data_IF_327623444180
#
_entry.id   IF_327623444180
#
_cell.length_a   1.000
_cell.length_b   1.000
_cell.length_c   1.000
_cell.angle_alpha   90.00
_cell.angle_beta   90.00
_cell.angle_gamma   90.00
#
_symmetry.space_group_name_H-M   'P 1'
#
loop_
_entity.id
_entity.type
_entity.pdbx_description
1 polymer ?
#
# COMPACT_ATOMS: atom_id res chain seq x y z
N UNK A 1 11.46 -15.56 -15.14
CA UNK A 1 12.76 -15.69 -14.46
C UNK A 1 12.65 -15.03 -12.84
N UNK A 2 11.81 -14.31 -12.62
CA UNK A 2 11.65 -13.01 -11.39
C UNK A 2 11.54 -14.44 -10.38
N UNK A 3 10.71 -15.27 -10.20
CA UNK A 3 10.30 -16.21 -9.35
C UNK A 3 12.16 -17.54 -8.88
N UNK A 4 12.44 -17.50 -10.33
CA UNK A 4 13.70 -18.23 -9.86
C UNK A 4 14.83 -18.05 -9.33
N UNK A 5 14.98 -16.54 -9.42
CA UNK A 5 16.01 -15.37 -9.02
C UNK A 5 15.32 -15.02 -7.85
N UNK A 6 14.14 -15.06 -7.29
CA UNK A 6 13.21 -14.55 -6.29
C UNK A 6 13.69 -13.01 -5.79
N UNK A 7 13.30 -12.14 -7.04
CA UNK A 7 13.60 -10.98 -6.95
C UNK A 7 12.84 -10.27 -6.68
N UNK A 8 12.54 -9.58 -5.47
CA UNK A 8 11.41 -8.94 -4.56
C UNK A 8 10.66 -7.64 -5.56
N UNK A 9 9.43 -8.53 -5.86
CA UNK A 9 8.69 -7.70 -6.83
C UNK A 9 7.13 -7.04 -6.45
N UNK A 10 6.75 -6.26 -6.28
CA UNK A 10 5.69 -5.83 -5.93
C UNK A 10 5.05 -5.85 -7.77
N UNK A 11 3.64 -6.12 -7.71
CA UNK A 11 2.66 -5.89 -8.49
C UNK A 11 1.67 -4.22 -8.69
N UNK A 12 1.70 -3.31 -9.28
CA UNK A 12 1.19 -1.95 -9.46
C UNK A 12 -0.01 -2.59 -10.40
N UNK A 13 -1.08 -2.21 -9.86
CA UNK A 13 -2.47 -2.13 -10.92
C UNK A 13 -3.23 -1.07 -10.63
N UNK A 14 -3.72 -0.29 -11.69
CA UNK A 14 -4.26 0.95 -11.94
C UNK A 14 -5.52 0.33 -11.96
N UNK A 15 -6.90 0.70 -11.18
CA UNK A 15 -7.96 0.25 -11.56
C UNK A 15 -9.64 1.47 -11.89
N UNK A 16 -9.80 0.93 -12.37
CA UNK A 16 -11.21 1.54 -12.70
C UNK A 16 -12.83 1.16 -12.60
N UNK A 17 -13.83 1.78 -12.13
CA UNK A 17 -14.51 0.84 -11.79
C UNK A 17 -15.62 0.29 -13.49
N UNK A 18 -15.90 -0.60 -13.24
CA UNK A 18 -16.52 -1.95 -14.83
C UNK A 18 -15.29 -2.08 -15.43
N UNK A 19 -14.34 -1.60 -15.61
CA UNK A 19 -13.22 -1.92 -16.32
C UNK A 19 -12.49 -3.23 -16.30
N UNK A 20 -11.97 -3.11 -14.62
CA UNK A 20 -10.90 -4.01 -14.53
C UNK A 20 -11.16 -4.25 -12.25
N UNK A 21 -11.71 -3.80 -11.96
CA UNK A 21 -11.82 -3.48 -10.40
C UNK A 21 -12.90 -4.99 -9.77
N UNK A 22 -13.33 -5.85 -11.27
CA UNK A 22 -13.86 -7.24 -11.11
C UNK A 22 -12.55 -8.25 -11.10
N UNK A 23 -11.52 -7.84 -11.32
CA UNK A 23 -10.13 -8.53 -10.99
C UNK A 23 -9.08 -8.66 -10.35
N UNK A 24 -9.44 -7.79 -9.17
CA UNK A 24 -8.76 -7.63 -7.86
C UNK A 24 -8.39 -9.48 -7.52
N UNK A 25 -9.68 -10.32 -7.12
CA UNK A 25 -9.12 -11.41 -6.60
C UNK A 25 -8.14 -11.96 -7.43
N UNK A 26 -8.62 -12.33 -8.37
CA UNK A 26 -8.00 -13.33 -9.21
C UNK A 26 -6.15 -12.95 -9.31
N UNK A 27 -5.73 -11.48 -9.14
CA UNK A 27 -4.48 -10.73 -9.05
C UNK A 27 -3.88 -11.23 -7.73
N UNK A 28 -5.18 -11.23 -6.71
CA UNK A 28 -4.62 -11.53 -5.23
C UNK A 28 -4.07 -12.98 -5.15
N UNK A 29 -4.98 -13.96 -5.74
CA UNK A 29 -4.33 -15.44 -6.21
C UNK A 29 -3.33 -15.50 -6.97
N UNK A 30 -2.96 -14.63 -7.98
CA UNK A 30 -1.82 -14.99 -8.62
C UNK A 30 -0.63 -14.57 -8.05
N UNK A 31 -0.67 -12.81 -7.61
CA UNK A 31 -0.04 -13.27 -6.30
C UNK A 31 0.76 -13.67 -5.53
N UNK A 32 -0.12 -14.15 -4.63
CA UNK A 32 0.00 -14.74 -3.35
C UNK A 32 0.89 -15.79 -4.05
N UNK A 33 0.68 -16.97 -5.08
CA UNK A 33 1.30 -18.13 -5.60
C UNK A 33 2.64 -17.89 -5.74
N UNK A 34 3.11 -16.04 -6.73
CA UNK A 34 4.44 -15.96 -6.65
C UNK A 34 5.25 -16.09 -5.57
N UNK A 35 6.56 -16.95 -5.93
CA UNK A 35 7.47 -16.54 -4.49
C UNK A 35 8.50 -15.39 -4.76
N UNK A 36 8.72 -14.69 -5.56
CA UNK A 36 8.91 -13.63 -5.67
C UNK A 36 8.11 -12.06 -5.57
N UNK A 37 7.18 -12.16 -5.59
CA UNK A 37 6.07 -10.93 -5.15
C UNK A 37 5.94 -11.09 -3.91
N UNK A 38 5.96 -9.77 -3.28
CA UNK A 38 6.02 -9.74 -2.10
C UNK A 38 4.55 -8.62 -1.55
N UNK A 39 3.92 -7.87 -2.96
CA UNK A 39 2.60 -7.58 -2.97
C UNK A 39 2.06 -7.24 -3.79
N UNK A 40 0.77 -6.36 -3.62
CA UNK A 40 0.13 -5.57 -5.04
C UNK A 40 -0.21 -3.73 -4.21
N UNK A 41 -0.17 -3.33 -5.07
CA UNK A 41 -0.32 -1.70 -5.02
C UNK A 41 -1.52 -1.19 -6.04
N UNK A 42 -2.96 -1.54 -5.44
CA UNK A 42 -3.53 -1.08 -5.90
C UNK A 42 -3.94 0.38 -6.06
N UNK A 43 -4.28 1.34 -7.45
CA UNK A 43 -4.01 2.66 -7.40
C UNK A 43 -5.71 2.86 -7.85
N UNK A 44 -6.85 3.58 -7.63
CA UNK A 44 -7.80 3.93 -8.45
C UNK A 44 -7.11 5.21 -9.39
N UNK A 45 -7.86 5.14 -10.56
CA UNK A 45 -7.90 5.97 -11.73
C UNK A 45 -7.66 7.70 -11.24
N UNK A 46 -6.51 8.19 -11.20
CA UNK A 46 -6.32 9.25 -11.36
C UNK A 46 -6.65 10.12 -12.89
N UNK A 47 -7.75 11.11 -12.00
CA UNK A 47 -8.34 11.64 -13.72
C UNK A 47 -6.83 12.59 -13.97
N UNK A 48 -5.84 12.56 -14.67
CA UNK A 48 -5.23 13.68 -15.29
C UNK A 48 -4.07 12.98 -16.12
N UNK A 49 -3.60 14.38 -16.83
CA UNK A 49 -3.15 13.92 -17.83
C UNK A 49 -3.24 13.18 -19.17
N UNK A 50 -3.37 11.88 -19.65
CA UNK A 50 -3.74 11.77 -20.91
C UNK A 50 -4.59 10.36 -20.63
N UNK A 51 -5.96 10.72 -20.10
CA UNK A 51 -7.20 10.06 -19.78
C UNK A 51 -8.23 10.34 -20.54
N UNK A 52 -8.38 10.10 -21.88
CA UNK A 52 -9.35 10.22 -23.32
C UNK A 52 -10.46 9.40 -22.92
N UNK A 53 -11.62 10.16 -23.08
CA UNK A 53 -12.87 9.49 -23.12
C UNK A 53 -13.44 8.97 -21.45
N UNK A 54 -12.35 9.51 -20.51
CA UNK A 54 -12.66 9.34 -19.44
C UNK A 54 -14.25 10.18 -19.30
N UNK A 55 -15.01 9.28 -18.02
CA UNK A 55 -16.31 9.60 -17.54
C UNK A 55 -16.29 8.98 -15.91
N UNK A 56 -16.40 10.05 -15.26
CA UNK A 56 -16.22 10.15 -14.09
C UNK A 56 -17.37 9.75 -13.22
N UNK A 57 -18.28 9.39 -13.34
CA UNK A 57 -19.82 8.98 -12.90
C UNK A 57 -19.58 7.58 -13.29
N UNK A 58 -19.02 6.91 -13.90
CA UNK A 58 -18.64 5.34 -14.90
C UNK A 58 -17.68 5.28 -14.56
N UNK A 59 -16.22 6.27 -14.34
CA UNK A 59 -14.89 5.11 -14.28
C UNK A 59 -14.40 5.12 -12.77
N UNK A 60 -15.27 6.10 -11.77
CA UNK A 60 -14.56 6.80 -10.75
C UNK A 60 -14.75 5.18 -10.16
N UNK A 61 -13.39 4.64 -9.25
CA UNK A 61 -13.34 4.19 -8.03
C UNK A 61 -13.11 4.98 -7.08
N UNK A 62 -13.66 4.46 -5.98
CA UNK A 62 -13.01 5.02 -4.33
C UNK A 62 -12.03 3.96 -3.68
N UNK A 63 -10.98 4.87 -3.27
CA UNK A 63 -10.83 3.97 -1.59
C UNK A 63 -11.37 2.56 -1.43
N UNK A 64 -12.05 3.35 -0.93
CA UNK A 64 -13.11 2.37 0.11
C UNK A 64 -13.78 1.35 -0.97
N UNK A 65 -14.52 2.03 -1.95
CA UNK A 65 -14.86 0.72 -2.89
C UNK A 65 -13.44 -0.71 -3.04
N UNK A 66 -12.38 0.34 -3.85
CA UNK A 66 -11.25 -1.06 -3.41
C UNK A 66 -11.24 -1.46 -2.34
N UNK A 67 -11.33 -1.16 -1.32
CA UNK A 67 -11.47 -1.59 0.35
C UNK A 67 -12.12 -2.99 0.24
N UNK A 68 -13.15 -2.54 -0.33
CA UNK A 68 -14.37 -3.49 -0.15
C UNK A 68 -14.66 -4.76 -1.04
N UNK A 69 -13.75 -4.58 -2.37
CA UNK A 69 -13.86 -5.24 -3.66
C UNK A 69 -12.55 -6.23 -3.31
N UNK A 70 -11.79 -6.30 -2.16
CA UNK A 70 -10.15 -6.76 -1.51
C UNK A 70 -11.23 -7.94 -1.16
N UNK A 71 -12.05 -7.20 0.25
CA UNK A 71 -12.58 -8.71 0.88
C UNK A 71 -13.81 -9.67 0.41
N UNK A 72 -14.48 -8.97 -0.77
CA UNK A 72 -15.56 -9.38 -1.52
C UNK A 72 -14.89 -10.79 -2.18
N UNK A 73 -14.22 -10.04 -3.29
CA UNK A 73 -13.12 -11.12 -4.03
C UNK A 73 -12.55 -12.10 -3.73
N UNK A 74 -11.59 -11.66 -2.52
CA UNK A 74 -10.58 -12.37 -1.77
C UNK A 74 -11.00 -12.34 -0.20
N UNK A 75 -11.75 -13.24 0.39
CA UNK A 75 -11.90 -13.71 1.45
C UNK A 75 -11.10 -13.96 2.74
N UNK A 76 -10.37 -14.46 2.22
CA UNK A 76 -8.89 -14.29 3.21
C UNK A 76 -8.82 -13.45 4.14
N UNK A 77 -8.82 -11.82 3.42
CA UNK A 77 -8.58 -10.78 4.65
C UNK A 77 -10.02 -10.29 4.46
N UNK A 78 -10.04 -9.78 5.98
CA UNK A 78 -11.31 -8.98 6.35
C UNK A 78 -11.42 -7.57 6.13
N UNK A 79 -12.68 -7.20 6.58
CA UNK A 79 -12.43 -5.16 6.42
C UNK A 79 -11.78 -5.16 7.68
N UNK A 80 -10.95 -5.83 8.78
CA UNK A 80 -10.24 -5.14 10.08
C UNK A 80 -8.65 -5.53 9.28
N UNK A 81 -8.69 -5.87 8.35
CA UNK A 81 -7.43 -6.19 8.08
C UNK A 81 -6.99 -5.16 7.13
N UNK A 82 -7.57 -4.53 6.32
CA UNK A 82 -7.52 -3.80 6.09
C UNK A 82 -7.98 -2.25 6.26
N UNK A 83 -6.41 -1.21 6.93
CA UNK A 83 -6.44 -0.21 7.89
C UNK A 83 -5.45 0.89 6.70
N UNK A 84 -6.84 2.12 6.86
CA UNK A 84 -5.89 3.62 6.71
C UNK A 84 -4.86 3.72 7.22
N UNK A 85 -3.69 4.34 6.51
CA UNK A 85 -2.36 4.51 7.26
C UNK A 85 -2.43 5.62 7.84
N UNK A 86 -1.49 5.87 8.99
CA UNK A 86 -1.69 7.57 9.68
C UNK A 86 -1.46 8.02 9.05
N UNK A 87 -0.24 8.28 8.78
CA UNK A 87 0.51 9.02 7.58
C UNK A 87 -0.36 10.27 6.84
N UNK A 88 -1.22 9.54 6.43
CA UNK A 88 -2.25 10.09 5.19
C UNK A 88 -3.24 8.79 4.74
N UNK A 89 -4.12 8.88 6.12
CA UNK A 89 -5.18 7.77 5.69
C UNK A 89 -6.70 8.39 4.77
N UNK A 90 -6.64 9.30 4.40
CA UNK A 90 -7.71 9.81 3.20
C UNK A 90 -6.98 9.10 1.90
N UNK A 91 -5.75 9.14 1.69
CA UNK A 91 -5.11 8.42 0.66
C UNK A 91 -4.28 6.69 0.20
N UNK A 92 -4.18 6.36 1.55
CA UNK A 92 -3.46 5.28 1.99
C UNK A 92 -4.46 4.45 2.58
N UNK A 93 -4.20 3.09 2.17
CA UNK A 93 -4.71 1.83 3.13
C UNK A 93 -4.18 0.65 2.54
N UNK A 94 -3.91 -0.05 3.73
CA UNK A 94 -2.73 -1.07 3.69
C UNK A 94 -3.13 -2.46 4.87
N UNK A 95 -2.62 -3.69 4.07
CA UNK A 95 -2.74 -4.72 4.69
C UNK A 95 -1.49 -5.60 4.24
N UNK A 96 -1.59 -6.34 5.87
CA UNK A 96 0.08 -7.18 5.77
C UNK A 96 -0.97 -8.82 6.09
N UNK A 97 0.05 -9.58 5.26
CA UNK A 97 -0.04 -11.08 5.70
C UNK A 97 1.20 -11.74 5.59
N UNK A 98 1.08 -12.60 6.18
CA UNK A 98 2.33 -13.84 6.39
C UNK A 98 1.78 -14.90 5.12
N UNK A 99 3.01 -15.30 3.89
CA UNK A 99 2.92 -16.65 3.43
C UNK A 99 3.55 -17.49 3.69
N UNK A 100 3.14 -18.51 4.34
CA UNK A 100 3.46 -19.71 4.80
C UNK A 100 3.50 -21.39 3.54
N UNK A 101 3.88 -21.42 3.39
CA UNK A 101 3.52 -22.71 1.84
C UNK A 101 2.73 -21.89 1.04
N UNK A 102 1.42 -22.73 1.07
CA UNK A 102 0.51 -22.34 1.01
C UNK A 102 -0.64 -21.59 1.14
N UNK A 103 -0.48 -21.19 2.60
CA UNK A 103 -1.08 -20.80 3.32
C UNK A 103 -1.13 -19.16 3.26
N UNK A 104 -1.90 -18.09 3.32
CA UNK A 104 -1.93 -17.05 3.67
C UNK A 104 -2.54 -16.28 5.17
N UNK A 105 -1.74 -15.82 6.03
CA UNK A 105 -2.28 -15.84 7.16
C UNK A 105 -2.27 -14.20 7.44
N UNK A 106 -3.51 -13.31 7.48
CA UNK A 106 -4.04 -12.08 7.49
C UNK A 106 -3.14 -11.88 8.88
N UNK A 107 -2.60 -10.42 8.84
CA UNK A 107 -2.22 -10.05 10.29
C UNK A 107 -2.38 -9.01 10.70
N UNK A 108 -2.81 -7.75 9.85
CA UNK A 108 -2.88 -6.60 10.14
C UNK A 108 -4.06 -6.20 11.34
N UNK A 109 -4.55 -7.13 11.39
CA UNK A 109 -5.96 -6.88 12.91
C UNK A 109 -5.35 -6.95 13.81
N UNK A 110 -4.46 -8.05 13.95
CA UNK A 110 -3.38 -8.31 14.75
C UNK A 110 -2.43 -6.95 15.45
N UNK A 111 -2.10 -5.92 14.53
CA UNK A 111 -1.53 -4.89 14.52
C UNK A 111 -2.85 -3.76 15.49
N UNK A 112 -2.11 -3.29 16.63
CA UNK A 112 -2.92 -2.20 17.45
C UNK A 112 -2.60 -1.04 16.52
N UNK A 113 -3.66 -0.25 16.09
CA UNK A 113 -3.44 0.77 15.33
C UNK A 113 -2.72 2.04 16.21
N UNK A 114 -3.18 2.35 17.65
CA UNK A 114 -1.93 3.19 18.27
C UNK A 114 -0.27 2.79 18.17
N UNK A 115 0.01 1.41 17.90
CA UNK A 115 1.12 0.97 17.53
C UNK A 115 1.67 1.34 16.31
N UNK A 116 0.95 1.26 15.26
CA UNK A 116 1.24 2.31 13.86
C UNK A 116 1.35 3.92 14.07
N UNK A 117 0.27 4.46 14.89
CA UNK A 117 0.43 5.85 15.12
C UNK A 117 1.62 6.21 15.82
N UNK A 118 2.39 5.77 17.07
CA UNK A 118 3.29 5.62 17.84
C UNK A 118 4.73 5.01 17.24
N UNK A 119 5.09 5.62 16.35
CA UNK A 119 6.45 5.30 15.71
C UNK A 119 7.95 4.68 16.94
N UNK A 120 7.53 4.62 18.16
CA UNK A 120 8.40 3.95 19.14
C UNK A 120 8.44 2.69 19.29
N UNK A 121 7.45 1.99 19.26
CA UNK A 121 7.30 0.73 19.48
C UNK A 121 6.42 -0.30 18.15
N UNK A 122 6.96 -1.33 17.01
CA UNK A 122 6.46 -2.15 16.43
C UNK A 122 6.57 -3.24 17.13
N UNK A 123 5.25 -3.10 18.29
CA UNK A 123 5.13 -4.60 18.57
C UNK A 123 3.82 -4.99 18.48
N UNK A 124 3.74 -6.29 17.72
CA UNK A 124 2.71 -6.98 17.05
C UNK A 124 2.15 -7.97 18.26
N UNK A 125 0.60 -7.49 19.11
CA UNK A 125 -0.02 -8.01 20.07
C UNK A 125 -0.11 -9.02 19.99
N UNK A 126 0.76 -10.43 19.88
CA UNK A 126 0.48 -12.04 19.87
C UNK A 126 -0.43 -12.44 21.10
N UNK A 127 -1.03 -12.09 21.53
CA UNK A 127 -1.42 -12.76 23.16
C UNK A 127 -3.08 -13.41 23.01
N UNK A 128 -3.83 -12.88 22.19
CA UNK A 128 -5.29 -12.80 21.29
C UNK A 128 -5.70 -13.79 20.85
N UNK A 129 -4.85 -14.55 19.93
CA UNK A 129 -4.93 -15.71 18.33
C UNK A 129 -4.25 -17.27 19.27
N UNK A 130 -4.96 -17.79 19.61
CA UNK A 130 -4.38 -19.26 19.73
C UNK A 130 -3.92 -19.70 18.66
N UNK A 131 -3.93 -19.88 17.71
CA UNK A 131 -3.54 -20.38 16.43
C UNK A 131 -2.30 -19.55 15.68
N UNK A 132 -2.50 -18.58 16.08
CA UNK A 132 -1.35 -17.44 15.47
C UNK A 132 -0.33 -17.67 16.52
N UNK A 133 -0.59 -17.61 17.88
CA UNK A 133 0.10 -18.43 18.91
C UNK A 133 1.04 -19.10 18.75
N UNK A 134 0.49 -20.74 18.60
CA UNK A 134 0.36 -21.92 18.40
C UNK A 134 1.50 -22.06 17.07
N UNK A 135 1.34 -21.03 16.00
CA UNK A 135 2.21 -21.40 15.04
C UNK A 135 3.80 -20.32 14.92
N UNK A 136 3.53 -19.56 15.78
CA UNK A 136 4.54 -18.69 16.31
C UNK A 136 4.84 -19.11 17.23
N UNK A 137 4.51 -20.03 18.38
CA UNK A 137 5.74 -21.07 19.14
C UNK A 137 6.17 -22.05 18.83
N UNK A 138 5.37 -22.51 17.73
CA UNK A 138 6.11 -23.80 17.19
C UNK A 138 6.98 -23.10 16.01
N UNK A 139 7.49 -21.67 15.96
CA UNK A 139 8.48 -21.08 14.78
C UNK A 139 9.30 -20.84 15.43
N UNK A 140 9.21 -20.03 16.84
CA UNK A 140 10.18 -19.83 17.77
C UNK A 140 11.18 -20.68 19.08
N UNK A 141 10.25 -21.83 18.78
CA UNK A 141 10.94 -22.94 19.68
C UNK A 141 12.20 -23.37 18.82
N UNK A 142 12.96 -22.87 17.79
CA UNK A 142 14.03 -23.78 17.79
C UNK A 142 14.88 -22.12 18.08
N UNK A 143 15.55 -22.26 19.01
CA UNK A 143 15.70 -20.87 19.29
C UNK A 143 17.50 -20.39 18.79
N UNK A 144 17.75 -18.90 19.02
CA UNK A 144 18.59 -18.01 19.16
C UNK A 144 18.18 -16.55 19.20
N UNK A 145 19.54 -15.93 20.21
CA UNK A 145 19.12 -14.99 20.81
C UNK A 145 18.90 -13.48 20.01
N UNK A 146 18.06 -12.04 20.94
CA UNK A 146 17.41 -11.55 20.25
C UNK A 146 18.62 -10.52 19.95
N UNK A 147 19.73 -10.43 20.17
CA UNK A 147 20.71 -9.10 19.69
C UNK A 147 21.55 -9.96 18.47
N UNK A 148 21.88 -8.89 17.80
CA UNK A 148 22.56 -8.58 16.07
C UNK A 148 21.27 -8.28 15.23
N UNK A 149 20.45 -7.12 14.86
CA UNK A 149 20.45 -6.45 13.48
C UNK A 149 20.10 -5.22 13.16
N UNK A 150 20.82 -3.98 14.24
CA UNK A 150 21.11 -3.30 14.32
C UNK A 150 21.19 -2.06 13.16
N UNK A 151 22.23 -2.75 12.09
CA UNK A 151 22.69 -2.12 10.82
C UNK A 151 22.21 -3.17 9.58
N UNK A 152 21.20 -2.59 8.72
CA UNK A 152 21.19 -2.64 7.62
C UNK A 152 19.67 -2.59 7.10
N UNK A 153 19.47 -1.58 6.49
CA UNK A 153 18.08 -0.71 5.51
C UNK A 153 17.11 -0.12 6.49
N UNK A 154 17.08 1.37 6.17
CA UNK A 154 16.84 2.79 6.60
C UNK A 154 15.78 2.90 5.71
N UNK A 155 14.73 3.44 6.35
CA UNK A 155 13.99 4.62 6.11
C UNK A 155 13.02 4.99 5.10
N UNK A 156 12.46 3.63 4.03
CA UNK A 156 11.70 3.79 2.92
C UNK A 156 10.77 3.10 2.96
N UNK A 157 9.74 2.95 4.21
CA UNK A 157 8.49 1.90 4.07
C UNK A 157 8.25 1.87 5.85
N UNK A 158 7.81 3.49 6.20
CA UNK A 158 7.45 3.93 7.79
C UNK A 158 6.52 2.97 8.22
N UNK A 159 5.68 1.58 7.62
CA UNK A 159 5.02 0.96 7.86
C UNK A 159 4.92 -0.77 8.51
N UNK A 160 6.54 -0.77 8.40
CA UNK A 160 6.63 -2.60 8.39
C UNK A 160 6.88 -2.89 9.76
N UNK A 161 6.13 -3.90 10.27
CA UNK A 161 6.23 -4.58 11.54
C UNK A 161 7.74 -4.81 11.57
N UNK A 162 8.60 -5.24 12.41
CA UNK A 162 9.74 -5.94 12.47
C UNK A 162 9.71 -7.63 12.90
N UNK A 163 9.71 -8.12 12.14
CA UNK A 163 9.23 -9.62 12.08
C UNK A 163 10.91 -10.08 11.69
N UNK A 164 11.51 -10.99 12.20
CA UNK A 164 12.67 -11.39 12.96
C UNK A 164 12.16 -13.01 13.48
N UNK A 165 12.39 -13.93 12.77
CA UNK A 165 12.04 -15.60 13.29
C UNK A 165 13.18 -16.46 12.58
N UNK A 166 14.28 -17.47 12.95
CA UNK A 166 14.97 -18.10 12.68
C UNK A 166 14.37 -18.85 11.03
N UNK A 167 12.91 -18.65 10.91
CA UNK A 167 12.02 -19.71 9.56
C UNK A 167 11.18 -18.44 8.76
N UNK A 168 10.91 -17.27 9.44
CA UNK A 168 10.71 -16.85 9.10
C UNK A 168 11.23 -15.36 8.18
N UNK A 169 11.81 -15.16 6.99
CA UNK A 169 12.19 -14.29 6.12
C UNK A 169 10.99 -13.22 5.65
N UNK A 170 11.98 -11.96 5.45
CA UNK A 170 11.03 -10.95 4.74
C UNK A 170 10.27 -11.79 3.33
N UNK A 171 10.67 -12.72 2.89
CA UNK A 171 9.96 -13.54 2.03
C UNK A 171 8.55 -14.06 1.67
N UNK A 172 8.72 -14.20 3.09
CA UNK A 172 7.33 -14.62 3.53
C UNK A 172 6.09 -13.52 3.86
N UNK A 173 6.84 -11.63 4.19
CA UNK A 173 5.84 -11.08 4.19
C UNK A 173 4.91 -10.53 2.61
N UNK A 174 3.69 -10.83 2.76
CA UNK A 174 3.06 -9.87 1.56
C UNK A 174 2.07 -8.46 2.27
N UNK A 175 2.21 -7.80 1.47
CA UNK A 175 1.30 -6.46 1.97
C UNK A 175 0.34 -6.20 0.58
N UNK A 176 -0.76 -5.38 0.90
CA UNK A 176 -1.95 -5.21 -0.01
C UNK A 176 -1.64 -3.68 0.19
N UNK A 177 -1.69 -2.94 -0.84
CA UNK A 177 -1.86 -1.15 -0.51
C UNK A 177 -2.93 -0.78 -1.20
N UNK A 178 -3.44 0.03 -1.06
CA UNK A 178 -4.45 0.80 -1.75
C UNK A 178 -3.72 2.06 -1.78
N UNK A 179 -3.88 2.54 -2.82
CA UNK A 179 -3.11 4.60 -2.98
C UNK A 179 -3.25 5.13 -4.03
N UNK A 180 -4.66 5.68 -3.31
CA UNK A 180 -5.33 6.72 -3.92
C UNK A 180 -4.24 8.39 -4.52
N UNK A 181 -4.21 8.14 -5.99
CA UNK A 181 -3.48 9.90 -5.77
C UNK A 181 -5.01 10.58 -6.53
N UNK A 182 -4.77 12.23 -5.81
CA UNK A 182 -5.80 12.90 -6.13
C UNK A 182 -5.62 13.27 -7.27
N UNK A 183 -7.07 13.52 -7.71
CA UNK A 183 -7.03 14.52 -8.88
C UNK A 183 -8.16 15.85 -8.80
N UNK A 184 -7.98 16.67 -9.74
CA UNK A 184 -8.92 17.94 -9.55
C UNK A 184 -10.54 17.01 -8.37
N UNK A 185 -11.34 16.38 -8.45
CA UNK A 185 -12.27 15.93 -7.61
C UNK A 185 -12.31 15.68 -6.36
N UNK A 186 -11.13 15.22 -5.77
CA UNK A 186 -11.01 14.79 -4.51
C UNK A 186 -9.83 15.65 -4.00
N UNK A 187 -9.04 16.82 -4.75
CA UNK A 187 -8.18 17.40 -4.16
C UNK A 187 -8.47 17.77 -2.73
N UNK A 188 -7.73 17.36 -1.83
CA UNK A 188 -7.50 18.20 -0.48
C UNK A 188 -6.03 18.56 0.04
N UNK A 189 -6.00 19.71 0.26
CA UNK A 189 -4.53 20.57 0.48
C UNK A 189 -4.26 20.08 1.72
N UNK A 190 -4.81 19.27 2.87
CA UNK A 190 -4.12 19.13 3.80
C UNK A 190 -3.54 17.29 3.67
N UNK A 191 -4.43 16.73 3.13
CA UNK A 191 -3.85 15.22 2.42
C UNK A 191 -3.00 15.16 1.46
N UNK A 192 -2.96 16.21 -0.02
CA UNK A 192 -1.71 16.62 -0.42
C UNK A 192 -0.03 17.27 0.00
N UNK A 193 -0.28 17.80 1.20
CA UNK A 193 1.06 18.00 1.92
C UNK A 193 1.60 17.00 2.71
N UNK A 194 0.96 15.71 2.96
CA UNK A 194 1.19 14.77 3.20
C UNK A 194 1.58 13.54 2.57
N UNK A 195 1.43 13.70 1.03
CA UNK A 195 1.89 13.14 -0.03
C UNK A 195 3.71 12.12 0.08
N UNK A 196 3.44 11.02 0.01
CA UNK A 196 4.27 10.54 -0.12
C UNK A 196 5.68 10.10 -1.33
N UNK A 197 4.63 10.70 -2.19
CA UNK A 197 5.08 10.35 -3.84
C UNK A 197 5.24 11.65 -4.12
N UNK A 198 7.06 12.01 -4.33
CA UNK A 198 7.57 13.07 -5.16
C UNK A 198 7.79 12.60 -6.66
N UNK A 199 7.86 13.51 -7.61
CA UNK A 199 8.48 14.07 -8.77
C UNK A 199 9.33 15.07 -9.01
N UNK A 200 10.55 15.23 -9.47
CA UNK A 200 11.54 16.45 -9.17
C UNK A 200 11.06 16.76 -10.68
N UNK A 201 10.55 18.10 -10.14
CA UNK A 201 10.34 18.61 -11.44
C UNK A 201 11.76 19.40 -13.00
N UNK A 202 11.29 19.75 -13.81
CA UNK A 202 12.72 20.30 -14.73
C UNK A 202 13.41 21.33 -13.93
N UNK A 203 12.85 22.03 -13.28
CA UNK A 203 13.33 23.24 -12.01
C UNK A 203 14.06 22.75 -10.54
N UNK A 204 14.42 21.27 -10.97
CA UNK A 204 14.93 20.52 -9.86
C UNK A 204 14.33 20.63 -8.23
N UNK A 205 12.96 21.26 -8.19
CA UNK A 205 12.01 20.93 -7.17
C UNK A 205 11.48 19.82 -6.69
N UNK A 206 11.36 18.81 -5.62
CA UNK A 206 10.52 18.37 -5.06
C UNK A 206 8.77 18.32 -5.35
N UNK A 207 8.34 17.58 -5.93
CA UNK A 207 6.72 18.12 -6.04
C UNK A 207 5.78 17.36 -5.71
N UNK A 208 4.71 17.03 -4.85
CA UNK A 208 3.95 16.36 -4.80
C UNK A 208 3.46 15.44 -6.30
N UNK A 209 2.86 14.45 -6.71
CA UNK A 209 3.00 13.40 -7.61
C UNK A 209 1.20 13.96 -8.59
N UNK A 210 0.51 14.38 -7.39
CA UNK A 210 -0.64 14.80 -7.66
C UNK A 210 -0.99 15.97 -8.22
N UNK A 211 0.18 17.10 -7.71
CA UNK A 211 0.09 18.11 -7.87
C UNK A 211 1.12 18.59 -9.56
N UNK A 212 1.99 17.62 -9.62
CA UNK A 212 2.39 17.80 -10.29
C UNK A 212 1.45 17.32 -11.89
N UNK A 213 1.10 16.52 -11.59
CA UNK A 213 -0.16 16.64 -13.20
C UNK A 213 -1.36 16.96 -12.90
N UNK A 214 -1.55 17.51 -12.22
CA UNK A 214 -2.77 18.48 -11.87
C UNK A 214 -1.92 19.77 -12.56
N UNK A 215 -1.05 20.48 -12.00
CA UNK A 215 -0.94 22.07 -12.04
C UNK A 215 0.65 21.92 -13.07
N UNK A 216 1.63 21.24 -12.80
CA UNK A 216 3.01 21.47 -13.31
C UNK A 216 3.56 21.21 -14.53
N UNK A 217 3.05 19.43 -15.07
CA UNK A 217 3.85 18.59 -15.89
C UNK A 217 3.34 19.44 -17.31
N UNK A 218 2.69 20.54 -17.39
CA UNK A 218 2.32 20.84 -18.58
C UNK A 218 2.48 22.17 -18.89
N UNK A 219 2.94 22.49 -17.39
CA UNK A 219 3.38 24.46 -17.39
C UNK A 219 1.73 25.02 -17.32
N UNK A 220 0.67 24.31 -17.05
CA UNK A 220 -0.79 24.76 -16.45
C UNK A 220 -0.53 25.44 -15.28
N UNK A 221 0.08 25.54 -14.53
CA UNK A 221 0.20 26.68 -13.38
C UNK A 221 0.31 28.01 -13.80
N UNK A 222 1.27 28.38 -14.99
CA UNK A 222 2.02 29.82 -15.65
C UNK A 222 0.53 30.55 -16.29
N UNK A 223 -0.19 29.69 -16.76
CA UNK A 223 -1.99 30.22 -17.10
C UNK A 223 -2.83 30.13 -15.89
N UNK A 224 -2.57 29.47 -14.82
CA UNK A 224 -3.36 29.98 -13.95
C UNK A 224 -3.07 30.89 -13.09
N UNK A 225 -1.57 31.05 -13.19
CA UNK A 225 -1.13 32.20 -12.09
C UNK A 225 -1.23 33.79 -13.07
N UNK A 226 -1.09 33.62 -14.28
CA UNK A 226 -1.78 34.73 -15.21
C UNK A 226 -3.15 35.28 -15.01
N UNK A 227 -4.09 34.22 -14.89
CA UNK A 227 -5.26 34.61 -14.79
C UNK A 227 -5.51 34.99 -13.31
N UNK A 228 -5.09 34.52 -12.27
CA UNK A 228 -5.44 35.63 -10.99
C UNK A 228 -4.69 36.58 -10.89
N UNK A 229 -3.52 36.89 -11.17
CA UNK A 229 -2.77 37.72 -11.17
C UNK A 229 -3.54 39.40 -12.07
N UNK A 230 -4.26 39.06 -13.00
CA UNK A 230 -5.44 40.03 -13.75
C UNK A 230 -6.70 40.04 -12.83
N UNK A 231 -6.80 39.73 -11.48
CA UNK A 231 -7.96 40.18 -11.09
C UNK A 231 -7.68 40.93 -9.67
#
# INVERSE_FOLDING_TARGET
>A
HLNQFNVSTTLVVTLQNGLNDHEIGAILEYALKQRCVRGVTFQPTQVAGRNDDYNDQKGRITLTEVRRKIYEQYPTFTPQDLIPVPCNPDALCMAYALKIGDEVIPMTHLINPEDLLNNSKNTIVFEHDEKLKEHMLNLFSTGVSVDCAEDTFGELMCCLPRVKSDNLSYDNLFRIIIMNFMDPLDFDVRAVKKSCVHIVSDKYKMVPFETMNIFYRDHKIDTIREKLNMN
#
